data_IF_135256845454
#
_entry.id   IF_135256845454
#
_cell.length_a   1.000
_cell.length_b   1.000
_cell.length_c   1.000
_cell.angle_alpha   90.00
_cell.angle_beta   90.00
_cell.angle_gamma   90.00
#
_symmetry.space_group_name_H-M   'P 1'
#
loop_
_entity.id
_entity.type
_entity.pdbx_description
1 polymer ?
#
# COMPACT_ATOMS: atom_id res chain seq x y z
N UNK A 1 -9.33 -2.62 -8.91
CA UNK A 1 -8.78 -3.93 -8.42
C UNK A 1 -8.42 -5.25 -8.86
N UNK A 2 -7.16 -5.86 -8.75
CA UNK A 2 -7.33 -7.11 -9.28
C UNK A 2 -8.05 -7.92 -7.76
N UNK A 3 -7.31 -9.48 -7.98
CA UNK A 3 -8.17 -9.86 -6.66
C UNK A 3 -7.07 -10.14 -5.36
N UNK A 4 -7.69 -9.76 -4.54
CA UNK A 4 -6.47 -8.92 -3.24
C UNK A 4 -5.98 -10.52 -2.59
N UNK A 5 -4.43 -10.35 -2.76
CA UNK A 5 -4.10 -11.77 -2.29
C UNK A 5 -3.73 -11.57 -0.56
N UNK A 6 -3.35 -9.88 -0.21
CA UNK A 6 -2.40 -9.62 1.21
C UNK A 6 -3.17 -8.25 1.46
N UNK A 7 -3.46 -8.20 2.80
CA UNK A 7 -3.49 -6.93 3.93
C UNK A 7 -2.63 -6.76 4.62
N UNK A 8 -2.79 -5.48 5.09
CA UNK A 8 -1.47 -5.14 6.24
C UNK A 8 -2.53 -4.25 6.67
N UNK A 9 -2.71 -3.44 8.03
CA UNK A 9 -3.51 -2.58 8.59
C UNK A 9 -1.79 -1.38 9.64
N UNK A 10 -2.33 -0.20 9.14
CA UNK A 10 -1.04 0.88 10.19
C UNK A 10 -2.10 2.30 9.88
N UNK A 11 -1.17 3.02 10.38
CA UNK A 11 -1.32 4.25 10.03
C UNK A 11 -0.50 5.21 9.05
N UNK A 12 -1.33 5.06 7.92
CA UNK A 12 -0.50 5.78 6.69
C UNK A 12 -0.64 7.27 6.81
N UNK A 13 -1.65 7.55 6.88
CA UNK A 13 -1.49 9.37 7.04
C UNK A 13 -0.78 9.56 8.15
N UNK A 14 -0.56 8.94 8.87
CA UNK A 14 -0.23 9.80 10.17
C UNK A 14 -1.21 10.52 11.04
N UNK A 15 -2.49 10.35 10.75
CA UNK A 15 -4.06 11.03 11.30
C UNK A 15 -4.44 10.37 12.90
N UNK A 16 -3.92 9.05 13.11
CA UNK A 16 -4.04 8.32 14.41
C UNK A 16 -5.22 7.46 14.03
N UNK A 17 -5.43 7.16 13.09
CA UNK A 17 -6.36 5.84 12.81
C UNK A 17 -5.16 4.87 11.31
N UNK A 18 -5.97 3.72 11.96
CA UNK A 18 -5.88 2.88 11.51
C UNK A 18 -6.29 2.58 9.91
N UNK A 19 -5.35 2.20 9.00
CA UNK A 19 -5.96 1.94 7.61
C UNK A 19 -5.61 0.83 6.51
N UNK A 20 -5.99 0.53 6.02
CA UNK A 20 -5.17 -1.06 5.11
C UNK A 20 -4.67 -0.97 3.59
N UNK A 21 -3.22 -1.41 3.80
CA UNK A 21 -2.50 -1.73 1.98
C UNK A 21 -3.10 -3.26 1.72
N UNK A 22 -3.27 -3.33 0.42
CA UNK A 22 -3.81 -4.62 0.03
C UNK A 22 -3.01 -4.72 -1.25
N UNK A 23 -2.66 -5.93 -1.28
CA UNK A 23 -2.05 -6.45 -2.59
C UNK A 23 -2.99 -7.11 -3.42
N UNK A 24 -3.26 -7.14 -4.88
CA UNK A 24 -3.88 -7.54 -5.91
C UNK A 24 -2.49 -8.90 -6.49
N UNK A 25 -3.39 -9.69 -7.13
CA UNK A 25 -3.17 -10.84 -8.22
C UNK A 25 -4.39 -10.74 -9.66
N UNK A 26 -3.81 -10.48 -10.56
CA UNK A 26 -4.18 -10.59 -11.72
C UNK A 26 -5.01 -9.29 -11.78
N UNK A 27 -4.41 -8.10 -11.12
CA UNK A 27 -4.49 -6.74 -11.66
C UNK A 27 -3.94 -6.37 -13.17
N UNK A 28 -4.17 -6.92 -14.30
CA UNK A 28 -4.12 -6.43 -15.82
C UNK A 28 -4.53 -5.01 -16.45
N UNK A 29 -3.67 -4.32 -16.76
CA UNK A 29 -3.90 -2.97 -17.16
C UNK A 29 -5.32 -3.10 -17.37
N UNK A 30 -5.91 -1.90 -17.02
CA UNK A 30 -6.13 -0.83 -16.04
C UNK A 30 -5.74 -1.20 -14.68
N UNK A 31 -5.98 -1.90 -14.33
CA UNK A 31 -5.94 -2.36 -12.88
C UNK A 31 -5.15 -2.11 -11.67
N UNK A 32 -5.07 -1.75 -10.79
CA UNK A 32 -3.63 -1.75 -9.77
C UNK A 32 -3.59 -3.02 -8.96
N UNK A 33 -2.27 -3.20 -8.56
CA UNK A 33 -1.71 -3.94 -8.21
C UNK A 33 -1.48 -4.13 -6.39
N UNK A 34 -1.10 -2.36 -6.58
CA UNK A 34 -1.14 -2.04 -4.86
C UNK A 34 -2.32 -0.98 -4.36
N UNK A 35 -3.04 -1.01 -2.81
CA UNK A 35 -4.02 -0.04 -3.03
C UNK A 35 -3.82 0.18 -1.44
N UNK A 36 -4.23 1.78 -1.13
CA UNK A 36 -4.51 2.10 0.26
C UNK A 36 -5.75 2.51 0.34
N UNK A 37 -6.23 1.93 1.59
CA UNK A 37 -7.61 2.32 1.89
C UNK A 37 -7.86 3.24 3.15
N UNK A 38 -7.86 4.39 3.31
CA UNK A 38 -7.80 5.61 4.60
C UNK A 38 -9.21 5.62 5.58
N UNK A 39 -9.06 5.43 6.39
CA UNK A 39 -10.68 5.97 7.03
C UNK A 39 -10.96 7.02 7.26
N UNK A 40 -12.13 7.75 6.51
CA UNK A 40 -13.09 8.47 7.15
C UNK A 40 -12.75 8.93 8.41
N UNK A 41 -12.90 9.80 9.38
CA UNK A 41 -13.01 10.34 10.74
C UNK A 41 -14.50 10.14 11.54
N UNK A 42 -15.51 10.14 10.31
CA UNK A 42 -16.53 10.25 10.51
C UNK A 42 -17.20 8.68 11.28
N UNK A 43 -17.46 8.15 13.10
CA UNK A 43 -17.26 7.16 13.25
C UNK A 43 -18.56 6.21 13.16
N UNK A 44 -19.95 7.30 12.59
CA UNK A 44 -21.08 6.38 12.29
C UNK A 44 -21.63 6.17 10.67
N UNK A 45 -20.94 6.48 10.17
CA UNK A 45 -20.26 6.68 8.60
C UNK A 45 -19.27 6.36 8.37
N UNK A 46 -18.21 4.99 8.14
CA UNK A 46 -17.24 4.77 7.81
C UNK A 46 -16.86 4.42 6.59
N UNK A 47 -16.62 5.88 5.97
CA UNK A 47 -16.38 5.84 4.05
C UNK A 47 -14.74 5.80 3.92
N UNK A 48 -14.48 5.02 3.27
CA UNK A 48 -13.00 4.25 2.53
C UNK A 48 -12.30 5.18 1.24
N UNK A 49 -11.50 6.05 2.09
CA UNK A 49 -10.87 6.80 0.38
C UNK A 49 -9.84 5.56 -0.04
N UNK A 50 -10.03 5.53 -1.36
CA UNK A 50 -9.28 4.70 -2.45
C UNK A 50 -8.01 5.15 -2.51
N UNK A 51 -6.91 5.02 -2.70
CA UNK A 51 -5.52 5.38 -3.27
C UNK A 51 -5.01 4.43 -3.68
N UNK A 52 -4.46 5.06 -5.21
CA UNK A 52 -3.20 3.85 -6.13
C UNK A 52 -2.23 4.19 -5.41
N UNK A 53 -1.44 2.91 -5.16
CA UNK A 53 0.02 3.07 -4.75
C UNK A 53 0.92 2.30 -6.27
N UNK A 54 0.27 1.29 -6.64
CA UNK A 54 1.19 1.01 -7.85
C UNK A 54 0.17 0.09 -8.76
N UNK A 55 0.11 0.33 -10.04
CA UNK A 55 -0.16 -0.31 -11.17
C UNK A 55 1.15 -1.20 -11.91
N UNK A 56 0.62 -2.05 -13.10
CA UNK A 56 1.24 -3.23 -13.28
C UNK A 56 2.35 -3.01 -14.10
N UNK A 57 3.40 -3.83 -14.21
CA UNK A 57 3.72 -5.03 -15.15
C UNK A 57 4.26 -6.48 -14.20
N UNK A 58 3.82 -7.49 -14.39
CA UNK A 58 3.81 -8.55 -13.65
C UNK A 58 3.05 -8.99 -12.57
N UNK A 59 2.41 -8.65 -11.99
CA UNK A 59 1.31 -9.09 -11.49
C UNK A 59 0.43 -9.93 -10.72
N UNK A 60 1.53 -10.15 -9.50
CA UNK A 60 1.45 -10.85 -8.22
C UNK A 60 1.76 -10.19 -7.30
N UNK A 61 1.42 -9.70 -6.31
CA UNK A 61 2.22 -9.01 -4.99
C UNK A 61 2.05 -9.90 -3.81
N UNK A 62 2.42 -10.73 -3.24
CA UNK A 62 2.31 -11.53 -2.57
C UNK A 62 2.15 -10.76 -0.92
N UNK A 63 3.33 -10.69 -0.37
CA UNK A 63 3.65 -9.81 0.95
C UNK A 63 3.72 -8.44 0.67
N UNK A 64 2.95 -7.85 1.96
CA UNK A 64 2.82 -6.89 2.43
C UNK A 64 3.67 -6.54 4.25
N UNK A 65 4.85 -5.41 3.72
CA UNK A 65 5.27 -5.23 4.99
C UNK A 65 5.37 -3.64 5.20
N UNK A 66 5.02 -3.10 6.52
CA UNK A 66 4.72 -1.32 6.54
C UNK A 66 5.81 -1.70 7.97
N UNK A 67 6.67 -0.78 7.29
CA UNK A 67 8.24 -0.08 8.29
C UNK A 67 8.55 1.36 7.63
N UNK A 68 8.95 2.03 8.90
CA UNK A 68 9.77 3.08 8.50
C UNK A 68 11.03 2.67 8.11
N UNK A 69 11.74 2.89 6.61
CA UNK A 69 12.70 2.03 6.14
C UNK A 69 13.87 3.08 6.22
N UNK A 70 13.73 4.09 5.48
CA UNK A 70 14.44 5.41 5.60
C UNK A 70 14.13 6.17 6.60
N UNK A 71 14.11 5.94 7.71
CA UNK A 71 14.09 6.38 9.08
C UNK A 71 12.96 7.76 9.38
N UNK A 72 12.09 8.35 8.43
CA UNK A 72 11.74 9.89 8.45
C UNK A 72 10.53 10.09 9.48
N UNK A 73 10.03 9.03 9.76
CA UNK A 73 8.75 8.57 10.62
C UNK A 73 7.41 8.24 10.70
N UNK A 74 7.49 7.91 8.88
CA UNK A 74 6.56 7.75 8.60
C UNK A 74 6.16 5.93 8.11
N UNK A 75 4.94 5.55 7.73
CA UNK A 75 5.44 4.10 7.16
C UNK A 75 5.66 3.80 5.96
N UNK A 76 6.50 2.97 5.13
CA UNK A 76 6.44 2.43 3.66
C UNK A 76 5.63 1.24 3.92
N UNK A 77 5.91 1.55 2.03
CA UNK A 77 4.73 -0.14 1.84
C UNK A 77 5.83 -0.54 1.29
N UNK A 78 6.95 -2.07 1.52
CA UNK A 78 7.39 -2.85 1.45
C UNK A 78 6.62 -4.29 0.60
N UNK A 79 6.90 -4.57 -0.83
CA UNK A 79 6.18 -5.57 -1.09
C UNK A 79 7.56 -6.68 -1.98
N UNK A 80 6.76 -7.74 -2.82
CA UNK A 80 7.16 -8.82 -3.53
C UNK A 80 6.67 -9.01 -4.93
N UNK A 81 7.27 -9.32 -5.92
CA UNK A 81 6.94 -9.32 -7.59
C UNK A 81 7.58 -10.36 -7.66
N UNK A 82 5.88 -11.92 -7.97
CA UNK A 82 6.14 -13.30 -7.70
C UNK A 82 6.23 -13.28 -9.42
N UNK A 83 5.58 -12.37 -10.29
CA UNK A 83 5.43 -12.94 -11.71
C UNK A 83 5.77 -12.63 -13.10
N UNK A 84 6.10 -11.08 -12.88
CA UNK A 84 6.94 -10.86 -14.09
C UNK A 84 7.52 -11.50 -15.10
N UNK A 85 6.69 -12.17 -15.84
CA UNK A 85 6.98 -12.97 -16.98
C UNK A 85 8.04 -14.33 -16.70
N UNK A 86 7.96 -14.43 -15.57
CA UNK A 86 8.71 -15.94 -15.31
C UNK A 86 9.92 -15.61 -14.55
N UNK A 87 10.29 -13.84 -14.78
CA UNK A 87 11.59 -13.40 -14.16
C UNK A 87 11.85 -13.00 -12.51
N UNK A 88 10.53 -13.66 -12.05
CA UNK A 88 10.37 -13.09 -10.55
C UNK A 88 11.31 -12.95 -9.45
N UNK A 89 10.51 -11.97 -8.04
CA UNK A 89 11.91 -11.82 -7.24
C UNK A 89 11.94 -10.68 -7.25
N UNK A 90 11.53 -9.37 -8.00
CA UNK A 90 12.34 -7.81 -7.17
C UNK A 90 10.99 -8.03 -5.70
N UNK A 91 11.65 -7.51 -4.69
CA UNK A 91 11.16 -7.01 -3.36
C UNK A 91 11.09 -5.35 -4.38
N UNK A 92 9.91 -4.50 -3.86
CA UNK A 92 9.55 -3.31 -4.49
C UNK A 92 9.38 -2.61 -2.87
N UNK A 93 10.05 -1.30 -2.89
CA UNK A 93 9.75 -0.35 -1.59
C UNK A 93 8.85 0.95 -2.45
N UNK A 94 8.15 1.14 -1.94
CA UNK A 94 7.17 2.68 -2.33
C UNK A 94 7.46 3.36 -0.58
N UNK A 95 8.05 4.27 -0.98
CA UNK A 95 8.67 5.23 -0.13
C UNK A 95 7.21 6.22 0.29
N UNK A 96 6.62 6.06 1.06
CA UNK A 96 5.74 7.30 1.67
C UNK A 96 6.31 8.70 1.77
N UNK A 97 5.36 9.54 1.00
CA UNK A 97 6.00 11.12 1.20
C UNK A 97 5.20 11.80 2.26
N UNK A 98 4.77 11.27 3.41
CA UNK A 98 4.09 11.72 4.57
C UNK A 98 5.27 12.90 5.59
N UNK A 99 5.29 13.76 5.44
CA UNK A 99 6.33 14.71 6.05
C UNK A 99 5.82 14.95 7.25
N UNK A 100 6.09 14.44 8.91
CA UNK A 100 5.69 15.21 10.13
C UNK A 100 6.12 16.94 9.45
N UNK A 101 4.68 17.31 9.51
CA UNK A 101 4.50 19.09 9.90
C UNK A 101 5.76 19.37 11.03
N UNK A 102 6.97 20.07 10.59
CA UNK A 102 8.04 20.39 11.72
C UNK A 102 7.19 21.34 12.75
N UNK A 103 6.91 20.73 13.95
CA UNK A 103 6.49 21.93 15.14
C UNK A 103 7.72 23.06 15.00
N UNK A 104 7.58 24.06 14.77
CA UNK A 104 8.68 24.99 14.92
C UNK A 104 8.31 25.34 16.78
#
# INVERSE_FOLDING_TARGET
>A
MGRAKAAAVGDIDGDGRLDIVITCEGADAPKSGVRWLSRNPWPMNATWSDHEIAGSEGIKFDRIELLDLDGDGDLDVLTCEEQHAGRGLGVIWYENPYQIANSK
#
